data_IF_090668336358
#
_entry.id   IF_090668336358
#
_cell.length_a   1.000
_cell.length_b   1.000
_cell.length_c   1.000
_cell.angle_alpha   90.00
_cell.angle_beta   90.00
_cell.angle_gamma   90.00
#
_symmetry.space_group_name_H-M   'P 1'
#
loop_
_entity.id
_entity.type
_entity.pdbx_description
1 polymer ?
#
# COMPACT_ATOMS: atom_id res chain seq x y z
N UNK A 1 13.67 -18.56 -4.00
CA UNK A 1 12.19 -18.63 -3.43
C UNK A 1 12.45 -17.39 -2.28
N UNK A 2 11.81 -16.60 -2.60
CA UNK A 2 11.68 -15.52 -0.95
C UNK A 2 10.75 -15.75 -0.18
N UNK A 3 9.44 -15.42 -1.40
CA UNK A 3 8.18 -16.32 -0.51
C UNK A 3 7.47 -16.62 -1.83
N UNK A 4 6.08 -17.70 -1.62
CA UNK A 4 4.87 -17.97 -2.35
C UNK A 4 3.64 -18.24 -1.84
N UNK A 5 3.11 -16.91 -2.23
CA UNK A 5 1.60 -16.50 -2.54
C UNK A 5 0.74 -18.01 -2.76
N UNK A 6 -0.76 -18.34 -2.32
CA UNK A 6 -1.62 -19.07 -3.02
C UNK A 6 -1.39 -18.65 -4.40
N UNK A 7 -2.13 -19.68 -5.55
CA UNK A 7 -2.40 -19.21 -6.51
C UNK A 7 -3.69 -18.06 -6.40
N UNK A 8 -4.00 -17.50 -7.86
CA UNK A 8 -5.04 -16.20 -7.82
C UNK A 8 -4.18 -15.16 -6.48
N UNK A 9 -3.19 -15.07 -6.28
CA UNK A 9 -3.22 -14.13 -5.40
C UNK A 9 -2.09 -12.85 -6.42
N UNK A 10 -2.52 -12.09 -6.67
CA UNK A 10 -1.78 -10.88 -7.34
C UNK A 10 -1.14 -9.87 -6.25
N UNK A 11 0.25 -10.34 -6.33
CA UNK A 11 1.27 -9.39 -5.68
C UNK A 11 1.18 -7.84 -6.29
N UNK A 12 1.08 -6.74 -6.43
CA UNK A 12 1.28 -5.86 -7.17
C UNK A 12 2.12 -4.94 -6.92
N UNK A 13 2.67 -4.21 -5.64
CA UNK A 13 3.83 -3.80 -5.52
C UNK A 13 4.54 -4.09 -4.27
N UNK A 14 5.47 -3.43 -3.85
CA UNK A 14 6.75 -3.61 -2.92
C UNK A 14 7.55 -2.36 -2.64
N UNK A 15 7.52 -2.34 -1.20
CA UNK A 15 8.51 -1.50 -0.86
C UNK A 15 9.46 -1.74 0.03
N UNK A 16 10.62 -1.31 -0.03
CA UNK A 16 11.75 -2.24 1.59
C UNK A 16 11.90 -1.26 2.03
N UNK A 17 11.57 -1.77 3.35
CA UNK A 17 11.39 -1.40 4.85
C UNK A 17 13.27 -1.54 5.42
N UNK A 18 13.91 -0.71 6.12
CA UNK A 18 15.17 -0.83 6.53
C UNK A 18 15.85 -1.82 7.30
N UNK A 19 14.51 -2.41 8.19
CA UNK A 19 15.19 -4.05 8.41
C UNK A 19 15.06 -4.77 7.37
N UNK A 20 15.74 -4.63 6.58
CA UNK A 20 15.65 -5.89 5.54
C UNK A 20 14.63 -6.77 5.10
N UNK A 21 13.50 -5.80 4.96
CA UNK A 21 12.00 -6.59 4.91
C UNK A 21 11.55 -6.16 3.40
N UNK A 22 10.65 -6.76 2.92
CA UNK A 22 9.87 -6.15 2.03
C UNK A 22 8.23 -5.90 2.38
N UNK A 23 7.77 -5.20 2.49
CA UNK A 23 6.02 -4.46 2.57
C UNK A 23 5.62 -4.93 1.01
N UNK A 24 4.61 -5.81 1.07
CA UNK A 24 4.11 -6.18 -0.48
C UNK A 24 2.26 -5.98 -0.24
N UNK A 25 2.20 -5.20 -1.14
CA UNK A 25 0.60 -4.78 -1.13
C UNK A 25 0.13 -6.22 -2.02
N UNK A 26 -1.30 -6.27 -1.84
CA UNK A 26 -2.13 -7.42 -2.81
C UNK A 26 -3.20 -6.60 -3.40
N UNK A 27 -2.98 -6.94 -4.79
CA UNK A 27 -4.44 -6.46 -5.67
C UNK A 27 -5.64 -7.22 -5.41
N UNK A 28 -5.56 -8.32 -5.02
CA UNK A 28 -7.00 -9.24 -4.77
C UNK A 28 -7.37 -9.42 -3.64
N UNK A 29 -6.74 -8.67 -2.68
CA UNK A 29 -7.45 -8.36 -1.22
C UNK A 29 -6.84 -7.07 -0.79
N UNK A 30 -7.63 -6.74 0.22
CA UNK A 30 -7.08 -5.38 1.22
C UNK A 30 -5.85 -5.63 2.04
N UNK A 31 -4.51 -6.17 1.57
CA UNK A 31 -3.83 -7.22 2.52
C UNK A 31 -2.60 -6.56 2.68
N UNK A 32 -1.85 -5.65 3.56
CA UNK A 32 -0.41 -5.80 3.22
C UNK A 32 0.47 -6.80 4.27
N UNK A 33 1.55 -7.60 3.33
CA UNK A 33 2.31 -8.57 3.95
C UNK A 33 3.94 -8.25 4.28
N UNK A 34 4.58 -8.38 5.23
CA UNK A 34 5.96 -8.06 5.64
C UNK A 34 6.44 -9.74 4.91
N UNK A 35 7.69 -9.59 4.32
CA UNK A 35 8.46 -10.27 3.61
C UNK A 35 9.83 -10.13 3.93
N UNK A 36 10.01 -11.44 5.24
CA UNK A 36 11.41 -11.85 5.19
C UNK A 36 12.69 -12.24 4.11
N UNK A 37 13.59 -11.52 2.86
CA UNK A 37 14.93 -12.54 2.94
C UNK A 37 15.04 -13.30 3.02
N UNK A 38 15.49 -13.59 4.87
CA UNK A 38 16.54 -14.38 5.55
C UNK A 38 16.43 -15.47 6.08
N UNK A 39 15.58 -15.71 5.80
CA UNK A 39 15.38 -17.78 5.70
C UNK A 39 13.96 -18.02 6.14
N UNK A 40 13.27 -17.45 6.59
CA UNK A 40 11.88 -18.08 7.21
C UNK A 40 10.89 -17.43 6.01
N UNK A 41 10.33 -18.83 5.15
CA UNK A 41 9.53 -18.84 4.02
C UNK A 41 8.13 -18.21 4.47
N UNK A 42 7.53 -17.98 5.75
CA UNK A 42 6.38 -17.33 6.27
C UNK A 42 6.69 -16.14 6.24
N UNK A 43 5.28 -15.80 6.22
CA UNK A 43 4.95 -13.79 6.33
C UNK A 43 3.42 -14.36 6.83
N UNK A 44 3.29 -13.23 7.98
CA UNK A 44 2.34 -13.01 8.75
C UNK A 44 1.57 -11.93 8.02
N UNK A 45 0.11 -11.79 8.03
CA UNK A 45 -0.60 -10.17 7.48
C UNK A 45 -0.39 -9.24 8.61
N UNK A 46 0.08 -8.24 8.26
CA UNK A 46 0.48 -7.30 8.55
C UNK A 46 -1.25 -6.35 8.92
N UNK A 47 -1.60 -5.90 8.06
CA UNK A 47 -2.87 -5.46 7.96
C UNK A 47 -3.96 -5.49 6.83
N UNK A 48 -5.02 -5.45 7.47
CA UNK A 48 -6.27 -5.75 6.32
C UNK A 48 -7.05 -4.23 6.32
N UNK A 49 -7.16 -3.55 4.86
CA UNK A 49 -7.89 -2.02 4.81
C UNK A 49 -9.28 -2.14 4.14
N UNK A 50 -10.39 -2.59 5.48
CA UNK A 50 -11.61 -2.63 5.40
C UNK A 50 -11.94 -1.16 5.27
N UNK A 51 -13.09 -1.15 4.63
CA UNK A 51 -14.06 -2.32 3.50
C UNK A 51 -13.45 -2.57 2.00
N UNK A 52 -12.30 -1.85 1.86
CA UNK A 52 -11.50 -2.26 0.59
C UNK A 52 -11.52 -3.47 -0.16
N UNK A 53 -10.99 -3.73 -0.94
CA UNK A 53 -11.08 -5.17 -1.77
C UNK A 53 -9.47 -5.38 -2.51
N UNK A 54 -8.97 -4.07 -2.81
CA UNK A 54 -7.55 -4.12 -2.96
C UNK A 54 -6.63 -3.13 -2.25
N UNK A 55 -5.31 -2.99 -2.34
CA UNK A 55 -4.46 -2.40 -1.94
C UNK A 55 -3.48 -2.40 -3.03
N UNK A 56 -2.82 -1.11 -3.41
CA UNK A 56 -2.04 -0.80 -4.61
C UNK A 56 -0.76 -0.96 -4.40
N UNK A 57 -0.09 0.99 -5.20
CA UNK A 57 1.03 1.09 -4.85
C UNK A 57 1.22 1.65 -3.35
N UNK A 58 2.62 1.60 -3.06
CA UNK A 58 3.35 1.88 -1.82
C UNK A 58 4.42 2.51 -1.32
N UNK A 59 4.62 3.61 -0.85
CA UNK A 59 6.00 4.45 -0.70
C UNK A 59 6.40 4.40 0.44
N UNK A 60 7.53 5.00 0.83
CA UNK A 60 8.47 5.08 2.20
C UNK A 60 8.85 6.37 2.06
N UNK A 61 8.13 7.50 2.75
CA UNK A 61 8.77 8.64 2.84
C UNK A 61 10.26 8.77 4.37
N UNK A 62 9.99 8.27 5.14
CA UNK A 62 11.16 8.18 6.20
C UNK A 62 11.17 6.85 6.63
N UNK A 63 12.56 6.89 7.28
CA UNK A 63 12.27 5.01 7.71
C UNK A 63 11.26 4.75 9.14
N UNK A 64 10.45 3.60 8.30
CA UNK A 64 9.04 2.89 8.74
C UNK A 64 7.63 3.97 8.81
N UNK A 65 7.92 4.57 7.76
CA UNK A 65 6.71 5.45 7.35
C UNK A 65 5.81 5.39 5.86
N UNK A 66 5.14 4.44 5.58
CA UNK A 66 4.74 4.52 4.52
C UNK A 66 3.71 4.74 4.34
N UNK A 67 3.11 4.94 2.87
CA UNK A 67 2.03 5.66 2.34
C UNK A 67 1.11 3.92 1.52
N UNK A 68 0.02 3.50 1.59
CA UNK A 68 -0.40 3.03 0.45
C UNK A 68 -1.76 3.34 -0.13
N UNK A 69 -2.42 3.04 -1.10
CA UNK A 69 -3.54 3.34 -1.70
C UNK A 69 -4.34 1.78 -1.38
N UNK A 70 -5.39 2.46 -0.90
CA UNK A 70 -6.72 1.60 -0.74
C UNK A 70 -7.48 1.26 -1.65
N UNK A 71 -8.61 0.75 -2.01
CA UNK A 71 -9.45 1.18 -3.27
C UNK A 71 -10.37 0.04 -3.35
N UNK A 72 -11.44 0.52 -4.24
CA UNK A 72 -12.55 -1.40 -4.69
C UNK A 72 -12.22 -1.59 -6.04
N UNK A 73 -10.76 -2.07 -6.08
CA UNK A 73 -10.48 -2.45 -8.14
C UNK A 73 -11.05 -3.76 -7.45
N UNK A 74 -11.99 -4.27 -8.53
CA UNK A 74 -12.53 -5.68 -8.93
C UNK A 74 -11.69 -6.46 -10.07
N UNK A 75 -10.99 -7.46 -10.19
CA UNK A 75 -10.13 -8.21 -11.11
C UNK A 75 -10.62 -9.27 -11.60
N UNK A 76 -12.41 -9.43 -11.09
CA UNK A 76 -13.33 -10.62 -11.61
C UNK A 76 -13.86 -9.93 -12.87
N UNK A 77 -14.22 -10.62 -13.87
CA UNK A 77 -14.64 -10.05 -14.95
C UNK A 77 -15.87 -9.79 -14.48
N UNK A 78 -17.15 -8.81 -15.08
CA UNK A 78 -16.23 -7.44 -15.65
C UNK A 78 -15.20 -7.03 -14.74
N UNK A 79 -14.12 -6.56 -15.20
CA UNK A 79 -13.04 -6.08 -14.38
C UNK A 79 -13.57 -4.75 -14.22
N UNK A 80 -13.87 -4.27 -12.47
CA UNK A 80 -14.39 -2.69 -11.65
C UNK A 80 -13.54 -1.61 -11.56
N UNK A 81 -13.14 -0.90 -12.34
CA UNK A 81 -11.96 -0.10 -12.06
C UNK A 81 -12.11 0.96 -10.47
N UNK A 82 -13.08 0.81 -10.25
CA UNK A 82 -12.96 1.15 -8.40
C UNK A 82 -13.25 2.62 -8.24
N UNK A 83 -13.88 3.30 -9.52
CA UNK A 83 -13.88 4.83 -9.66
C UNK A 83 -14.43 5.37 -8.42
N UNK A 84 -13.62 6.68 -8.14
CA UNK A 84 -13.82 7.34 -6.77
C UNK A 84 -14.03 6.55 -5.54
N UNK A 85 -13.53 4.87 -5.39
CA UNK A 85 -13.14 4.68 -4.25
C UNK A 85 -11.97 4.80 -3.37
N UNK A 86 -11.00 5.30 -3.79
CA UNK A 86 -9.26 5.27 -3.55
C UNK A 86 -9.55 6.20 -2.65
N UNK A 87 -8.33 6.02 -1.54
CA UNK A 87 -7.84 6.57 -0.05
C UNK A 87 -6.17 6.10 -0.18
N UNK A 88 -5.58 6.98 0.39
CA UNK A 88 -4.02 6.82 0.74
C UNK A 88 -4.51 6.81 2.14
N UNK A 89 -3.87 5.52 2.53
CA UNK A 89 -3.21 5.71 4.14
C UNK A 89 -2.40 5.79 4.39
N UNK A 90 -2.01 6.29 5.82
CA UNK A 90 -0.47 6.06 6.60
C UNK A 90 -0.17 4.67 7.28
N UNK A 91 0.60 4.07 6.98
CA UNK A 91 1.35 2.97 7.79
C UNK A 91 2.41 3.25 8.36
N UNK A 92 2.39 3.53 10.14
CA UNK A 92 3.34 3.92 10.76
C UNK A 92 4.04 2.50 11.05
N UNK A 93 5.18 2.09 11.09
CA UNK A 93 6.07 0.92 11.63
C UNK A 93 6.95 0.60 12.36
N UNK A 94 7.14 2.53 13.00
CA UNK A 94 8.57 2.49 13.73
C UNK A 94 8.53 2.09 14.85
N UNK A 95 7.22 1.74 15.75
CA UNK A 95 6.99 0.77 17.03
C UNK A 95 7.03 -0.82 16.79
N UNK A 96 6.95 -1.09 15.20
CA UNK A 96 6.74 -2.19 14.73
C UNK A 96 7.11 -3.92 15.34
N UNK A 97 6.47 -4.44 16.07
CA UNK A 97 7.47 -5.68 16.93
C UNK A 97 6.82 -6.96 16.11
N UNK A 98 7.70 -7.02 14.87
CA UNK A 98 7.56 -7.96 14.10
C UNK A 98 7.55 -9.90 14.33
N UNK A 99 7.27 -10.08 15.76
CA UNK A 99 7.42 -11.21 15.88
C UNK A 99 5.89 -11.52 16.42
N UNK A 100 5.49 -10.82 16.91
CA UNK A 100 4.18 -10.44 17.83
C UNK A 100 3.13 -10.01 16.77
N UNK A 101 3.15 -9.56 14.99
CA UNK A 101 2.71 -8.58 14.57
C UNK A 101 2.22 -7.53 15.27
N UNK A 102 2.98 -7.00 15.93
CA UNK A 102 1.92 -5.87 16.85
C UNK A 102 2.78 -4.31 16.91
N UNK A 103 1.64 -3.28 17.04
CA UNK A 103 2.47 -1.65 17.00
C UNK A 103 2.49 -1.02 15.94
N UNK A 104 1.91 -1.72 14.98
CA UNK A 104 1.62 -0.87 13.61
C UNK A 104 0.68 0.32 13.70
N UNK A 105 0.47 1.45 13.51
CA UNK A 105 -0.64 2.19 13.27
C UNK A 105 -0.78 2.79 12.02
N UNK A 106 -2.80 2.54 11.65
CA UNK A 106 -2.81 3.03 10.50
C UNK A 106 -3.91 4.32 10.13
N UNK A 107 -3.55 5.00 9.39
CA UNK A 107 -4.27 6.35 9.82
C UNK A 107 -4.54 6.40 8.09
N UNK A 108 -6.20 7.09 7.81
CA UNK A 108 -6.78 7.59 6.59
C UNK A 108 -5.61 9.52 6.45
N UNK A 109 -5.21 9.30 5.30
CA UNK A 109 -4.62 10.48 5.03
C UNK A 109 -5.85 11.40 4.04
N UNK A 110 -6.19 10.32 2.72
CA UNK A 110 -6.72 11.49 2.16
C UNK A 110 -7.53 10.44 1.01
N UNK A 111 -8.69 10.78 1.15
CA UNK A 111 -9.38 10.36 0.02
C UNK A 111 -9.79 10.68 -1.42
N UNK A 112 -9.14 10.15 -2.20
CA UNK A 112 -9.26 10.46 -4.05
C UNK A 112 -10.22 10.57 -4.46
N UNK A 113 -11.85 11.01 -4.56
CA UNK A 113 -12.97 10.74 -4.87
C UNK A 113 -13.22 10.84 -6.66
N UNK A 114 -12.12 11.49 -6.82
CA UNK A 114 -12.26 11.76 -7.99
C UNK A 114 -11.33 10.84 -9.18
N UNK A 115 -10.69 9.80 -8.55
CA UNK A 115 -9.54 8.98 -8.94
C UNK A 115 -10.40 7.51 -9.69
N UNK A 116 -9.90 7.02 -10.90
CA UNK A 116 -10.83 6.27 -11.67
C UNK A 116 -9.76 5.05 -11.79
N UNK A 117 -8.17 5.14 -11.44
CA UNK A 117 -7.50 3.48 -11.03
C UNK A 117 -6.47 4.39 -10.76
N UNK A 118 -6.32 4.49 -9.40
CA UNK A 118 -4.75 4.67 -8.75
C UNK A 118 -3.63 3.47 -8.93
N UNK A 119 -2.90 3.42 -9.13
CA UNK A 119 -2.30 2.42 -8.94
C UNK A 119 -0.56 2.47 -8.76
N UNK A 120 0.24 3.77 -9.61
CA UNK A 120 1.80 3.43 -9.08
C UNK A 120 1.97 4.61 -7.92
N UNK A 121 2.36 4.29 -6.78
CA UNK A 121 3.10 5.47 -5.83
C UNK A 121 4.53 5.93 -5.74
N UNK A 122 4.63 6.92 -5.77
CA UNK A 122 6.12 7.14 -5.11
C UNK A 122 6.41 8.16 -4.48
N UNK A 123 7.35 8.51 -3.90
CA UNK A 123 7.79 10.07 -2.77
C UNK A 123 8.37 10.88 -3.86
N UNK A 124 7.91 12.52 -3.69
CA UNK A 124 8.22 13.19 -4.29
C UNK A 124 9.25 13.99 -3.46
N UNK A 125 9.12 14.13 -1.94
CA UNK A 125 9.81 14.93 -1.37
C UNK A 125 9.43 14.68 0.14
N UNK A 126 10.41 13.86 0.81
CA UNK A 126 10.55 13.49 1.76
C UNK A 126 10.04 14.30 3.59
N UNK A 127 11.06 15.21 2.93
CA UNK A 127 11.67 16.45 3.76
C UNK A 127 10.30 17.47 3.87
N UNK A 128 9.29 17.33 2.99
CA UNK A 128 8.21 17.72 2.67
C UNK A 128 6.59 17.35 2.56
N UNK A 129 6.88 15.99 3.29
CA UNK A 129 5.45 15.16 3.16
C UNK A 129 5.11 14.89 1.82
N UNK A 130 5.68 15.02 0.65
CA UNK A 130 5.18 15.02 -0.28
C UNK A 130 4.99 13.37 -1.31
N UNK A 131 4.06 13.38 -1.49
CA UNK A 131 3.98 11.90 -2.72
C UNK A 131 3.47 11.82 -3.34
N UNK A 132 3.27 10.97 -4.82
CA UNK A 132 2.52 11.62 -5.71
C UNK A 132 2.00 9.98 -6.00
N UNK A 133 0.41 9.65 -6.80
CA UNK A 133 -0.32 8.57 -7.12
C UNK A 133 -0.45 8.77 -8.32
N UNK A 134 -0.21 7.77 -9.03
CA UNK A 134 -0.30 7.79 -10.64
C UNK A 134 -2.17 7.57 -10.94
N UNK A 135 -3.30 8.15 -12.07
CA UNK A 135 -3.79 7.29 -12.49
C UNK A 135 -4.22 6.86 -13.94
N UNK A 136 -4.04 5.45 -13.68
CA UNK A 136 -3.66 4.69 -14.76
C UNK A 136 -5.02 5.03 -15.69
N UNK A 137 -6.05 5.06 -15.62
CA UNK A 137 -7.54 5.06 -16.11
C UNK A 137 -7.64 6.60 -16.57
N UNK A 138 -7.13 7.28 -15.78
CA UNK A 138 -7.41 8.94 -15.89
C UNK A 138 -6.49 9.65 -16.45
N UNK A 139 -5.37 8.87 -16.70
CA UNK A 139 -4.15 9.80 -16.98
C UNK A 139 -3.36 10.79 -16.29
N UNK A 140 -3.92 10.77 -15.14
CA UNK A 140 -3.52 12.16 -14.07
C UNK A 140 -2.37 11.62 -13.19
N UNK A 141 -1.39 12.79 -12.51
CA UNK A 141 -0.93 12.56 -11.50
C UNK A 141 -1.15 13.20 -10.24
N UNK A 142 -1.71 12.95 -9.49
CA UNK A 142 -2.43 13.34 -8.14
C UNK A 142 -0.69 13.71 -7.18
N UNK A 143 -0.96 14.63 -6.58
CA UNK A 143 0.18 15.58 -5.63
C UNK A 143 -0.79 15.35 -4.24
N UNK A 144 -0.06 14.99 -3.41
CA UNK A 144 -0.68 14.61 -1.55
C UNK A 144 0.58 15.00 -1.21
N UNK A 145 0.09 15.80 0.00
CA UNK A 145 0.94 16.48 1.36
C UNK A 145 0.17 15.35 2.12
N UNK A 146 1.12 14.62 3.00
CA UNK A 146 0.97 13.86 3.34
C UNK A 146 1.06 13.96 5.17
N UNK A 147 1.12 15.03 5.32
CA UNK A 147 1.25 16.10 6.46
C UNK A 147 -0.34 16.47 7.10
N UNK A 148 -0.65 17.50 5.66
CA UNK A 148 -2.27 18.60 5.81
C UNK A 148 -3.08 17.30 5.07
N UNK A 149 -2.81 16.50 4.43
CA UNK A 149 -3.94 15.59 3.62
C UNK A 149 -4.76 16.20 2.87
N UNK A 150 -4.13 16.74 1.72
CA UNK A 150 -4.58 17.90 0.79
C UNK A 150 -3.49 17.18 -0.90
#
# INVERSE_FOLDING_TARGET
IIHQFPNSTWVESTAVRSSVRLLVTIATAPELYPISPASSKTSTLLHTFAPFIAILGITETQPDRFYVIAGSLSLTPPIDPGLGTYTIYSVDLQNFNSITTTGASIQEVMALTSAVLLNGMGTLSSSSGLIIAADSADGAIYLVDTQTGN
#
